data_IF_084468051192
#
_entry.id   IF_084468051192
#
_cell.length_a   1.000
_cell.length_b   1.000
_cell.length_c   1.000
_cell.angle_alpha   90.00
_cell.angle_beta   90.00
_cell.angle_gamma   90.00
#
_symmetry.space_group_name_H-M   'P 1'
#
loop_
_entity.id
_entity.type
_entity.pdbx_description
1 polymer ?
#
# COMPACT_ATOMS: atom_id res chain seq x y z
N UNK A 1 18.76 6.94 -22.53
CA UNK A 1 17.48 5.45 -21.73
C UNK A 1 18.23 4.69 -21.61
N UNK A 2 18.34 3.31 -20.30
CA UNK A 2 18.45 2.51 -20.78
C UNK A 2 17.57 1.23 -20.82
N UNK A 3 17.99 -0.05 -22.06
CA UNK A 3 17.30 -0.86 -22.34
C UNK A 3 17.48 -1.86 -21.27
N UNK A 4 16.04 -3.19 -21.33
CA UNK A 4 16.26 -3.53 -20.57
C UNK A 4 15.61 -4.90 -21.80
N UNK A 5 15.98 -6.43 -21.58
CA UNK A 5 15.76 -7.50 -22.01
C UNK A 5 15.31 -8.13 -20.76
N UNK A 6 14.29 -8.53 -21.51
CA UNK A 6 13.12 -9.86 -20.34
C UNK A 6 12.64 -11.02 -21.30
N UNK A 7 12.77 -11.69 -20.75
CA UNK A 7 12.10 -12.85 -21.41
C UNK A 7 11.08 -13.21 -20.73
N UNK A 8 10.19 -13.30 -20.99
CA UNK A 8 8.86 -13.23 -20.54
C UNK A 8 8.13 -14.69 -21.14
N UNK A 9 6.88 -15.63 -20.65
CA UNK A 9 6.15 -16.57 -21.08
C UNK A 9 5.02 -16.06 -22.07
N UNK A 10 5.01 -16.26 -23.63
CA UNK A 10 4.26 -15.90 -24.78
C UNK A 10 2.50 -15.50 -24.24
N UNK A 11 1.97 -15.82 -23.31
CA UNK A 11 0.74 -15.93 -23.10
C UNK A 11 0.53 -14.63 -21.76
N UNK A 12 1.73 -13.93 -21.28
CA UNK A 12 1.88 -12.87 -20.49
C UNK A 12 2.40 -11.87 -21.40
N UNK A 13 3.16 -12.21 -22.53
CA UNK A 13 3.58 -10.93 -23.80
C UNK A 13 1.78 -10.65 -24.19
N UNK A 14 1.37 -11.98 -24.89
CA UNK A 14 -0.31 -11.47 -25.32
C UNK A 14 -0.86 -11.06 -24.75
N UNK A 15 -1.34 -11.26 -23.74
CA UNK A 15 -2.02 -10.35 -22.02
C UNK A 15 -1.58 -8.75 -21.96
N UNK A 16 -0.08 -8.99 -21.66
CA UNK A 16 0.04 -7.51 -21.81
C UNK A 16 0.03 -6.80 -22.81
N UNK A 17 -0.37 -7.31 -24.35
CA UNK A 17 -0.31 -6.07 -25.45
C UNK A 17 -1.74 -5.90 -25.77
N UNK A 18 -2.21 -6.98 -25.14
CA UNK A 18 -3.86 -7.01 -24.58
C UNK A 18 -4.57 -5.20 -24.02
N UNK A 19 -3.64 -5.43 -22.90
CA UNK A 19 -4.44 -4.44 -21.88
C UNK A 19 -3.36 -3.42 -22.06
N UNK A 20 -2.17 -3.04 -22.96
CA UNK A 20 -1.44 -2.06 -23.59
C UNK A 20 -2.30 -1.22 -24.28
N UNK A 21 -3.10 -2.13 -25.57
CA UNK A 21 -3.87 -1.76 -26.77
C UNK A 21 -5.42 -1.09 -26.00
N UNK A 22 -5.64 -1.84 -24.99
CA UNK A 22 -7.55 -0.74 -24.42
C UNK A 22 -6.71 0.39 -23.81
N UNK A 23 -5.57 0.45 -23.27
CA UNK A 23 -5.13 1.67 -22.52
C UNK A 23 -4.64 2.48 -23.48
N UNK A 24 -4.19 2.52 -24.84
CA UNK A 24 -3.73 3.37 -26.13
C UNK A 24 -2.46 3.82 -25.68
N UNK A 25 -1.69 2.79 -24.64
CA UNK A 25 -0.02 3.08 -24.46
C UNK A 25 0.44 1.93 -24.86
N UNK A 26 1.60 1.85 -25.18
CA UNK A 26 2.39 0.60 -25.35
C UNK A 26 3.34 -0.79 -24.13
N UNK A 27 3.01 -1.64 -24.57
CA UNK A 27 4.49 -2.64 -23.60
C UNK A 27 5.11 -2.05 -22.46
N UNK A 28 6.25 -1.40 -23.53
CA UNK A 28 7.01 -0.60 -22.64
C UNK A 28 6.57 0.30 -21.90
N UNK A 29 5.59 1.70 -22.16
CA UNK A 29 4.96 2.33 -20.82
C UNK A 29 4.57 1.39 -19.84
N UNK A 30 3.56 0.55 -19.99
CA UNK A 30 3.43 -0.31 -18.88
C UNK A 30 4.28 -1.00 -17.93
N UNK A 31 5.14 -1.63 -18.46
CA UNK A 31 6.40 -2.07 -17.94
C UNK A 31 7.68 -0.73 -16.90
N UNK A 32 7.43 0.46 -17.79
CA UNK A 32 7.94 1.58 -17.10
C UNK A 32 7.48 1.97 -15.71
N UNK A 33 5.75 2.27 -15.96
CA UNK A 33 4.92 2.73 -15.15
C UNK A 33 4.98 1.79 -13.87
N UNK A 34 5.13 0.25 -14.19
CA UNK A 34 4.98 -0.94 -13.59
C UNK A 34 6.29 -1.11 -12.72
N UNK A 35 7.39 -0.39 -12.99
CA UNK A 35 8.70 0.11 -12.40
C UNK A 35 9.02 0.75 -11.60
N UNK A 36 8.82 1.85 -11.83
CA UNK A 36 8.33 3.11 -11.45
C UNK A 36 7.29 2.74 -9.99
N UNK A 37 6.05 1.95 -10.03
CA UNK A 37 5.53 1.98 -8.98
C UNK A 37 5.81 0.94 -7.68
N UNK A 38 6.68 0.06 -8.28
CA UNK A 38 7.61 -0.45 -7.09
C UNK A 38 8.43 0.11 -6.35
N UNK A 39 9.52 1.07 -7.20
CA UNK A 39 9.92 1.74 -6.10
C UNK A 39 9.10 2.98 -5.26
N UNK A 40 7.63 3.23 -5.42
CA UNK A 40 7.24 4.02 -4.88
C UNK A 40 6.33 3.77 -3.86
N UNK A 41 6.04 2.34 -4.12
CA UNK A 41 5.47 1.53 -2.85
C UNK A 41 6.12 1.64 -1.20
N UNK A 42 7.65 1.02 -2.33
CA UNK A 42 8.88 0.98 -0.81
C UNK A 42 8.56 2.42 -0.63
N UNK A 43 8.70 3.53 -0.93
CA UNK A 43 8.79 5.03 -0.77
C UNK A 43 7.77 5.45 0.24
N UNK A 44 6.41 5.04 -0.46
CA UNK A 44 5.09 5.09 0.79
C UNK A 44 4.90 4.66 2.00
N UNK A 45 5.42 3.35 1.52
CA UNK A 45 5.29 2.22 3.18
C UNK A 45 6.38 2.91 3.84
N UNK A 46 7.75 3.51 3.87
CA UNK A 46 8.62 3.83 4.74
C UNK A 46 7.74 4.80 4.91
N UNK A 47 7.38 5.96 4.08
CA UNK A 47 7.01 7.28 4.60
C UNK A 47 5.46 6.86 5.50
N UNK A 48 4.95 5.84 5.25
CA UNK A 48 3.95 5.79 6.47
C UNK A 48 4.30 5.04 7.56
N UNK A 49 5.68 4.19 7.64
CA UNK A 49 5.91 4.54 8.74
C UNK A 49 6.63 5.12 9.66
N UNK A 50 7.16 6.28 9.03
CA UNK A 50 7.72 7.36 9.52
C UNK A 50 6.61 8.16 10.05
N UNK A 51 5.99 8.26 9.06
CA UNK A 51 4.87 9.09 10.30
C UNK A 51 4.35 8.48 11.38
N UNK A 52 3.68 6.71 11.31
CA UNK A 52 3.61 5.85 12.78
C UNK A 52 4.17 6.48 13.38
N UNK A 53 5.88 5.96 13.52
CA UNK A 53 6.73 6.72 14.62
C UNK A 53 6.59 8.03 15.34
N UNK A 54 6.40 9.10 13.96
CA UNK A 54 6.57 10.35 14.90
C UNK A 54 5.43 10.91 15.78
N UNK A 55 3.96 10.06 14.92
CA UNK A 55 2.52 9.70 16.10
C UNK A 55 2.77 9.31 17.34
N UNK A 56 3.36 8.10 17.23
CA UNK A 56 3.79 7.35 18.45
C UNK A 56 4.29 8.00 19.46
N UNK A 57 5.65 8.73 19.17
CA UNK A 57 6.59 9.34 19.75
C UNK A 57 5.98 10.60 20.37
N UNK A 58 4.54 11.26 20.12
CA UNK A 58 3.89 12.35 20.65
C UNK A 58 2.78 11.64 21.51
N UNK A 59 2.40 10.05 21.79
CA UNK A 59 1.95 9.60 22.34
C UNK A 59 2.21 9.24 23.67
N UNK A 60 2.41 10.41 24.83
CA UNK A 60 3.10 10.07 25.88
C UNK A 60 2.90 9.05 27.21
N UNK A 61 1.44 8.94 26.49
CA UNK A 61 0.59 7.41 27.84
C UNK A 61 -0.98 7.40 26.77
N UNK A 62 -0.97 6.12 27.03
CA UNK A 62 -2.29 5.69 26.38
C UNK A 62 -3.17 4.82 27.04
N UNK A 63 -4.22 4.78 28.33
CA UNK A 63 -5.03 3.92 28.79
C UNK A 63 -6.44 3.88 28.30
N UNK A 64 -6.75 2.49 27.96
CA UNK A 64 -7.85 2.32 27.66
C UNK A 64 -8.96 2.54 28.55
N UNK A 65 -8.79 2.44 29.85
CA UNK A 65 -9.77 2.81 30.84
C UNK A 65 -10.21 4.76 31.05
N UNK A 66 -9.08 5.14 30.19
CA UNK A 66 -9.33 6.45 30.54
C UNK A 66 -10.42 6.90 29.60
N UNK A 67 -11.17 6.06 28.15
CA UNK A 67 -11.99 6.55 27.80
C UNK A 67 -13.52 5.51 28.26
N UNK A 68 -13.21 5.34 29.18
CA UNK A 68 -14.52 4.23 29.61
C UNK A 68 -14.67 5.03 31.48
N UNK A 69 -15.52 5.34 31.88
CA UNK A 69 -15.27 4.92 33.25
C UNK A 69 -15.77 3.25 33.94
N UNK A 70 -15.50 3.18 34.71
CA UNK A 70 -15.56 1.85 34.93
C UNK A 70 -17.05 1.12 34.81
N UNK A 71 -18.12 1.93 34.98
CA UNK A 71 -19.20 1.91 35.23
C UNK A 71 -20.17 1.54 33.47
N UNK A 72 -19.27 2.70 32.56
CA UNK A 72 -19.34 2.18 31.13
C UNK A 72 -18.88 0.88 30.60
N UNK A 73 -17.99 0.40 31.31
CA UNK A 73 -17.37 -1.14 30.89
C UNK A 73 -18.09 -2.26 31.16
N UNK A 74 -18.74 -1.80 32.70
CA UNK A 74 -19.58 -2.71 32.50
C UNK A 74 -20.90 -2.89 32.12
N UNK A 75 -21.89 -1.64 31.22
CA UNK A 75 -22.70 -1.64 30.27
C UNK A 75 -22.68 -2.15 29.68
N UNK A 76 -21.53 -2.29 28.91
CA UNK A 76 -20.42 -2.70 27.12
C UNK A 76 -20.82 -4.30 27.39
N UNK A 77 -21.26 -5.25 28.82
CA UNK A 77 -21.58 -6.55 28.35
C UNK A 77 -22.97 -7.08 28.41
N UNK A 78 -24.18 -5.69 28.31
CA UNK A 78 -25.24 -5.82 27.43
C UNK A 78 -25.65 -6.08 25.96
N UNK A 79 -24.62 -6.29 24.92
CA UNK A 79 -24.96 -6.83 23.96
C UNK A 79 -23.66 -7.99 23.94
N UNK A 80 -24.72 -9.38 24.69
CA UNK A 80 -24.31 -10.49 23.81
C UNK A 80 -25.81 -10.98 23.09
#
# INVERSE_FOLDING_TARGET
MKNVTVSVPDDVYRDARIKAAEQGRSVSALVADYLRSLSSQDSEFDRLRALQEQVFERVEGFSASDRLSRDEVHDRAALR
#
